data_IF_558715471557
#
_entry.id   IF_558715471557
#
_cell.length_a   1.000
_cell.length_b   1.000
_cell.length_c   1.000
_cell.angle_alpha   90.00
_cell.angle_beta   90.00
_cell.angle_gamma   90.00
#
_symmetry.space_group_name_H-M   'P 1'
#
loop_
_entity.id
_entity.type
_entity.pdbx_description
1 polymer ?
#
# COMPACT_ATOMS: atom_id res chain seq x y z
N UNK A 1 -12.59 1.50 16.88
CA UNK A 1 -11.72 1.50 15.53
C UNK A 1 -11.33 0.04 15.42
N UNK A 2 -11.67 -0.66 14.41
CA UNK A 2 -11.48 -2.13 14.38
C UNK A 2 -9.34 -1.77 14.02
N UNK A 3 -8.48 -2.85 13.84
CA UNK A 3 -7.66 -2.50 13.72
C UNK A 3 -7.44 -2.08 12.09
N UNK A 4 -8.17 -2.88 11.42
CA UNK A 4 -7.94 -3.05 9.88
C UNK A 4 -8.26 -1.53 9.35
N UNK A 5 -9.07 -0.64 9.95
CA UNK A 5 -9.60 0.49 9.76
C UNK A 5 -8.77 1.53 10.16
N UNK A 6 -8.25 1.25 10.99
CA UNK A 6 -6.97 2.21 11.72
C UNK A 6 -5.34 2.08 10.76
N UNK A 7 -4.73 0.56 10.19
CA UNK A 7 -4.33 0.80 9.39
C UNK A 7 -4.36 0.96 7.62
N UNK A 8 -5.66 1.16 7.01
CA UNK A 8 -6.16 1.59 6.27
C UNK A 8 -6.24 3.48 6.25
N UNK A 9 -6.76 4.00 7.47
CA UNK A 9 -6.83 5.21 7.18
C UNK A 9 -4.94 5.80 7.27
N UNK A 10 -4.18 5.08 8.03
CA UNK A 10 -2.69 5.30 8.31
C UNK A 10 -2.21 5.00 6.64
N UNK A 11 -2.32 3.93 5.96
CA UNK A 11 -2.17 4.05 4.53
C UNK A 11 -2.60 5.00 3.60
N UNK A 12 -3.82 5.80 3.98
CA UNK A 12 -4.68 6.99 2.75
C UNK A 12 -2.78 7.94 3.34
N UNK A 13 -3.17 8.28 4.82
CA UNK A 13 -2.04 9.09 5.04
C UNK A 13 -0.99 8.97 4.40
N UNK A 14 -0.34 7.96 4.89
CA UNK A 14 1.36 7.54 4.30
C UNK A 14 1.29 8.52 2.66
N UNK A 15 0.05 7.68 1.64
CA UNK A 15 -0.40 8.01 0.62
C UNK A 15 -0.04 9.60 -0.09
N UNK A 16 -0.82 10.36 1.08
CA UNK A 16 -1.04 11.42 0.57
C UNK A 16 -0.06 12.19 1.03
N UNK A 17 0.92 12.13 1.87
CA UNK A 17 1.88 12.94 2.27
C UNK A 17 3.28 11.94 1.59
N UNK A 18 2.91 11.23 0.55
CA UNK A 18 4.33 10.61 -0.44
C UNK A 18 5.28 10.03 0.12
N UNK A 19 4.59 9.52 1.38
CA UNK A 19 5.93 8.26 1.88
C UNK A 19 5.42 6.74 1.47
N UNK A 20 5.42 6.81 0.01
CA UNK A 20 5.06 6.02 -0.56
C UNK A 20 5.78 4.46 -0.36
N UNK A 21 7.35 4.31 0.64
CA UNK A 21 7.84 3.00 0.51
C UNK A 21 7.24 2.50 1.71
N UNK A 22 6.74 3.73 2.75
CA UNK A 22 6.26 2.90 3.69
C UNK A 22 4.93 2.63 3.70
N UNK A 23 4.16 3.51 3.07
CA UNK A 23 2.67 2.78 2.55
C UNK A 23 2.81 1.46 2.03
N UNK A 24 3.55 1.11 0.96
CA UNK A 24 4.03 -0.57 0.75
C UNK A 24 4.68 -1.20 1.76
N UNK A 25 5.25 -1.07 2.50
CA UNK A 25 5.45 -2.08 3.56
C UNK A 25 4.88 -2.10 4.71
N UNK A 26 3.51 -1.37 4.66
CA UNK A 26 2.49 -0.99 5.95
C UNK A 26 1.35 -1.68 4.60
N UNK A 27 1.31 -1.83 3.71
CA UNK A 27 0.81 -2.80 3.20
C UNK A 27 1.05 -3.98 3.25
N UNK A 28 2.16 -4.72 3.30
CA UNK A 28 2.53 -6.05 3.23
C UNK A 28 2.19 -6.61 4.79
N UNK A 29 2.46 -5.69 5.86
CA UNK A 29 1.72 -6.28 6.96
C UNK A 29 0.30 -5.98 6.91
N UNK A 30 -0.68 -5.45 6.58
CA UNK A 30 -2.19 -5.54 6.26
C UNK A 30 -1.73 -6.73 6.21
N UNK A 31 -1.07 -7.40 4.97
CA UNK A 31 -1.98 -8.31 4.20
C UNK A 31 -1.79 -10.01 4.93
N UNK A 32 -0.43 -9.76 5.21
CA UNK A 32 -0.13 -11.08 6.35
C UNK A 32 -1.22 -10.88 7.56
N UNK A 33 -2.03 -9.50 8.20
CA UNK A 33 -2.72 -9.66 9.05
C UNK A 33 -4.27 -10.09 9.18
N UNK A 34 -4.96 -9.34 7.67
CA UNK A 34 -5.92 -9.35 7.43
C UNK A 34 -6.31 -10.03 5.78
N UNK A 35 -5.16 -11.08 5.21
CA UNK A 35 -5.47 -11.26 3.85
C UNK A 35 -5.12 -9.65 2.78
N UNK A 36 -5.34 -10.32 1.54
CA UNK A 36 -5.12 -9.72 0.34
C UNK A 36 -6.16 -9.05 0.07
N UNK A 37 -5.82 -7.44 -0.35
CA UNK A 37 -7.56 -6.28 -0.26
C UNK A 37 -6.77 -5.61 -0.96
N UNK A 38 -7.85 -5.87 -2.16
CA UNK A 38 -7.70 -5.14 -3.56
C UNK A 38 -7.67 -3.46 -3.06
N UNK A 39 -8.54 -2.99 -2.41
CA UNK A 39 -8.77 -2.00 -2.07
C UNK A 39 -7.63 -0.90 -1.89
N UNK A 40 -6.45 -1.48 -0.59
CA UNK A 40 -4.86 -0.87 -0.67
C UNK A 40 -4.26 -0.75 -1.80
N UNK A 41 -4.50 -1.97 -2.96
CA UNK A 41 -4.11 -1.68 -3.83
C UNK A 41 -3.79 -0.60 -4.67
N UNK A 42 -5.43 -0.59 -5.24
CA UNK A 42 -5.90 0.57 -5.71
C UNK A 42 -5.25 1.61 -5.24
N UNK A 43 -5.06 1.96 -3.63
CA UNK A 43 -5.13 3.22 -3.40
C UNK A 43 -3.39 3.91 -3.83
N UNK A 44 -2.71 2.69 -3.64
CA UNK A 44 -1.12 2.72 -3.64
C UNK A 44 -0.99 2.83 -5.27
N UNK A 45 -1.67 2.17 -5.96
CA UNK A 45 -1.36 2.49 -7.43
C UNK A 45 -1.67 3.56 -7.97
N UNK A 46 -2.75 4.42 -7.50
CA UNK A 46 -3.25 5.66 -8.01
C UNK A 46 -2.40 6.78 -7.04
N UNK A 47 -1.82 6.28 -5.85
CA UNK A 47 -0.32 7.53 -5.22
C UNK A 47 0.55 6.98 -6.10
N UNK A 48 1.40 6.04 -6.79
CA UNK A 48 2.56 5.61 -7.24
C UNK A 48 1.82 6.16 -8.75
N UNK A 49 1.35 6.57 -9.47
CA UNK A 49 0.87 6.96 -10.91
C UNK A 49 1.02 8.21 -10.37
N UNK A 50 0.64 9.26 -9.39
CA UNK A 50 0.88 10.87 -9.23
C UNK A 50 2.17 11.25 -9.08
N UNK A 51 2.98 10.42 -8.43
CA UNK A 51 4.00 10.41 -7.63
C UNK A 51 5.41 9.67 -8.45
N UNK A 52 6.70 10.77 -8.83
CA UNK A 52 7.73 10.06 -8.92
C UNK A 52 8.50 9.63 -8.18
N UNK A 53 8.29 8.12 -8.49
CA UNK A 53 8.94 7.00 -7.14
C UNK A 53 10.22 6.13 -7.48
N UNK A 54 11.09 5.84 -6.64
CA UNK A 54 12.45 5.18 -7.25
C UNK A 54 11.54 3.45 -7.87
N UNK A 55 12.24 3.30 -8.96
CA UNK A 55 12.29 1.92 -9.52
C UNK A 55 11.66 0.76 -8.37
N UNK A 56 12.82 0.90 -6.64
CA UNK A 56 12.82 -0.15 -5.94
C UNK A 56 11.51 -0.09 -5.72
N UNK A 57 10.64 1.28 -5.35
CA UNK A 57 9.17 0.89 -4.71
C UNK A 57 8.01 0.69 -5.83
N UNK A 58 8.52 0.95 -6.78
CA UNK A 58 7.37 0.42 -7.88
C UNK A 58 7.67 -1.61 -8.33
N UNK A 59 8.46 -1.65 -7.76
CA UNK A 59 9.32 -3.11 -7.81
C UNK A 59 8.62 -3.97 -6.87
N UNK A 60 8.70 -3.35 -5.58
CA UNK A 60 7.89 -4.30 -4.35
C UNK A 60 6.35 -4.04 -4.67
N UNK A 61 5.69 -2.87 -4.91
CA UNK A 61 4.17 -3.03 -5.15
C UNK A 61 3.98 -3.73 -6.28
N UNK A 62 5.10 -4.00 -7.02
CA UNK A 62 4.58 -5.06 -8.18
C UNK A 62 4.63 -6.63 -7.43
N UNK A 63 5.25 -6.74 -6.74
CA UNK A 63 5.70 -7.98 -5.87
C UNK A 63 4.06 -8.17 -5.08
N UNK A 64 3.62 -6.87 -4.21
CA UNK A 64 2.39 -7.12 -3.32
C UNK A 64 0.95 -7.31 -4.49
N UNK A 65 1.27 -7.02 -5.84
CA UNK A 65 0.13 -7.47 -7.03
C UNK A 65 0.68 -8.97 -6.98
N UNK A 66 1.22 -9.22 -7.16
CA UNK A 66 1.46 -10.83 -7.56
C UNK A 66 0.75 -11.53 -6.66
N UNK A 67 0.79 -11.42 -4.95
CA UNK A 67 -0.07 -11.95 -3.81
C UNK A 67 -1.41 -11.78 -4.20
N UNK A 68 -1.87 -11.09 -4.84
CA UNK A 68 -3.39 -10.71 -5.24
C UNK A 68 -3.89 -12.20 -5.84
N UNK A 69 -4.81 -12.85 -5.67
CA UNK A 69 -5.49 -14.25 -6.26
C UNK A 69 -6.12 -14.23 -7.88
#
# INVERSE_FOLDING_TARGET
>A
MPRRQRQRAELSRLCEAGALTRAVDLAFEHFTDFGPDREIVLILAEALDRTSVPAAVRHRFAELCAELP
#
